data_IF_008622322031
#
_entry.id   IF_008622322031
#
_cell.length_a   1.000
_cell.length_b   1.000
_cell.length_c   1.000
_cell.angle_alpha   90.00
_cell.angle_beta   90.00
_cell.angle_gamma   90.00
#
_symmetry.space_group_name_H-M   'P 1'
#
loop_
_entity.id
_entity.type
_entity.pdbx_description
1 polymer ?
#
# COMPACT_ATOMS: atom_id res chain seq x y z
N UNK A 1 5.24 -12.64 4.49
CA UNK A 1 5.67 -11.37 5.66
C UNK A 1 4.46 -10.51 5.58
N UNK A 2 3.50 -10.36 6.62
CA UNK A 2 2.64 -9.40 6.44
C UNK A 2 2.45 -8.00 6.95
N UNK A 3 2.05 -6.99 6.00
CA UNK A 3 2.02 -5.86 6.30
C UNK A 3 0.85 -4.79 6.16
N UNK A 4 0.58 -4.12 7.47
CA UNK A 4 -0.62 -2.97 7.37
C UNK A 4 0.27 -1.40 6.87
N UNK A 5 -0.38 -0.91 6.09
CA UNK A 5 -0.17 0.38 5.47
C UNK A 5 -1.27 1.19 5.83
N UNK A 6 -1.00 2.56 6.28
CA UNK A 6 -2.07 3.67 6.42
C UNK A 6 -1.64 4.69 5.39
N UNK A 7 -2.40 4.76 4.21
CA UNK A 7 -2.32 6.14 3.43
C UNK A 7 -3.15 7.36 4.41
N UNK A 8 -2.38 8.41 5.14
CA UNK A 8 -2.97 9.68 5.76
C UNK A 8 -4.02 10.68 4.90
N UNK A 9 -4.62 11.30 5.27
CA UNK A 9 -5.74 12.51 4.66
C UNK A 9 -5.66 13.37 5.94
N UNK A 10 -6.02 14.25 5.60
CA UNK A 10 -6.76 15.23 6.79
C UNK A 10 -7.92 14.77 7.54
N UNK A 11 -8.79 13.97 6.88
CA UNK A 11 -9.88 13.73 7.97
C UNK A 11 -10.08 12.08 7.98
N UNK A 12 -9.49 11.05 6.77
CA UNK A 12 -9.37 10.13 6.58
C UNK A 12 -8.64 9.60 6.19
N UNK A 13 -8.34 8.27 6.17
CA UNK A 13 -6.92 7.54 5.44
C UNK A 13 -7.43 5.81 5.13
N UNK A 14 -6.80 5.25 4.42
CA UNK A 14 -6.35 4.32 3.49
C UNK A 14 -6.27 3.10 3.99
N UNK A 15 -6.61 2.27 4.47
CA UNK A 15 -5.70 1.07 4.95
C UNK A 15 -5.70 -0.01 4.13
N UNK A 16 -4.50 -0.32 4.08
CA UNK A 16 -4.44 -1.68 3.22
C UNK A 16 -3.44 -3.06 4.31
N UNK A 17 -3.55 -4.43 4.27
CA UNK A 17 -3.17 -5.18 5.43
C UNK A 17 -3.07 -6.31 3.88
N UNK A 18 -1.84 -6.71 3.77
CA UNK A 18 -1.66 -7.54 2.57
C UNK A 18 -0.54 -8.36 3.32
N UNK A 19 -0.29 -9.49 2.87
CA UNK A 19 0.53 -10.69 3.02
C UNK A 19 1.51 -10.92 1.76
N UNK A 20 2.44 -10.74 1.74
CA UNK A 20 3.92 -10.78 0.73
C UNK A 20 5.10 -11.94 0.58
N UNK A 21 5.09 -12.95 0.11
CA UNK A 21 6.44 -13.86 0.58
C UNK A 21 7.42 -13.12 1.34
N UNK A 22 8.50 -13.76 2.25
CA UNK A 22 9.51 -13.40 2.46
C UNK A 22 10.86 -13.02 1.68
N UNK A 23 11.12 -11.47 1.85
CA UNK A 23 12.32 -11.84 0.25
C UNK A 23 13.73 -12.37 0.53
N UNK A 24 13.98 -12.40 1.35
CA UNK A 24 15.26 -13.50 2.01
C UNK A 24 14.52 -15.33 1.10
N UNK A 25 13.50 -15.00 0.57
CA UNK A 25 13.14 -16.54 -0.31
C UNK A 25 13.27 -15.93 -1.91
N UNK A 26 13.71 -14.60 -2.09
CA UNK A 26 13.36 -14.44 -3.54
C UNK A 26 14.67 -14.13 -4.03
N UNK A 27 16.40 -13.92 -3.07
CA UNK A 27 17.54 -13.19 -3.77
C UNK A 27 17.95 -13.59 -4.60
N UNK A 28 17.53 -14.59 -4.82
CA UNK A 28 18.11 -15.51 -5.94
C UNK A 28 18.19 -14.95 -8.18
N UNK A 29 17.12 -13.68 -8.19
CA UNK A 29 16.91 -12.91 -8.71
C UNK A 29 17.82 -11.97 -8.79
N UNK A 30 18.78 -10.87 -10.29
CA UNK A 30 19.54 -9.93 -9.69
C UNK A 30 18.80 -8.76 -10.09
N UNK A 31 19.25 -7.50 -9.24
CA UNK A 31 18.07 -6.35 -9.31
C UNK A 31 17.50 -5.70 -10.09
N UNK A 32 17.93 -6.10 -11.38
CA UNK A 32 17.51 -5.24 -12.55
C UNK A 32 16.37 -5.18 -13.69
N UNK A 33 15.29 -6.46 -12.85
CA UNK A 33 14.64 -7.02 -13.96
C UNK A 33 13.11 -5.43 -13.90
N UNK A 34 13.12 -5.09 -15.22
CA UNK A 34 11.79 -4.25 -15.69
C UNK A 34 10.30 -4.99 -14.84
N UNK A 35 10.16 -6.45 -14.39
CA UNK A 35 8.44 -7.13 -14.45
C UNK A 35 8.88 -7.14 -12.34
N UNK A 36 9.87 -6.83 -11.57
CA UNK A 36 9.69 -7.20 -10.58
C UNK A 36 8.24 -6.41 -9.68
N UNK A 37 8.04 -5.22 -9.84
CA UNK A 37 6.34 -4.92 -9.41
C UNK A 37 5.23 -5.66 -9.54
N UNK A 38 5.71 -6.21 -11.39
CA UNK A 38 4.42 -7.20 -11.72
C UNK A 38 4.85 -8.30 -10.90
N UNK A 39 5.75 -9.30 -10.67
CA UNK A 39 5.84 -10.22 -9.69
C UNK A 39 5.66 -10.14 -8.80
N UNK A 40 5.38 -8.91 -7.74
CA UNK A 40 5.28 -8.56 -6.37
C UNK A 40 3.50 -8.55 -6.84
N UNK A 41 3.00 -7.68 -7.33
CA UNK A 41 1.10 -7.78 -7.84
C UNK A 41 1.22 -9.16 -7.84
N UNK A 42 1.56 -10.61 -8.31
CA UNK A 42 1.27 -11.54 -8.62
C UNK A 42 1.14 -12.48 -7.43
N UNK A 43 2.11 -12.00 -5.81
CA UNK A 43 2.32 -12.52 -4.82
C UNK A 43 1.69 -11.98 -3.62
N UNK A 44 1.38 -11.06 -3.80
CA UNK A 44 0.51 -10.34 -2.73
C UNK A 44 -0.70 -10.86 -2.67
N UNK A 45 -1.66 -11.12 -2.01
CA UNK A 45 -2.36 -11.36 -0.91
C UNK A 45 -3.11 -10.13 -0.09
N UNK A 46 -4.24 -9.64 -0.68
CA UNK A 46 -4.50 -8.63 0.42
C UNK A 46 -5.93 -9.15 1.31
N UNK A 47 -5.40 -8.98 2.67
CA UNK A 47 -6.48 -9.31 3.28
C UNK A 47 -7.33 -8.38 3.59
N UNK A 48 -7.28 -7.36 4.17
CA UNK A 48 -7.91 -6.50 4.44
C UNK A 48 -7.76 -4.80 4.27
N UNK A 49 -8.95 -4.19 3.10
CA UNK A 49 -8.46 -2.63 3.07
C UNK A 49 -10.05 -1.76 3.04
N UNK A 50 -9.23 -0.57 3.48
CA UNK A 50 -10.39 0.42 3.75
C UNK A 50 -10.32 1.52 3.84
N UNK A 51 -11.11 2.21 3.40
CA UNK A 51 -10.99 3.72 3.67
C UNK A 51 -12.23 4.48 4.56
N UNK A 52 -11.66 5.12 5.74
CA UNK A 52 -12.66 5.33 6.89
C UNK A 52 -11.91 6.79 7.83
N UNK A 53 -12.97 7.24 8.64
CA UNK A 53 -12.33 8.38 9.22
C UNK A 53 -11.44 8.37 10.18
N UNK A 54 -10.30 8.95 10.79
CA UNK A 54 -9.37 9.03 11.48
C UNK A 54 -9.97 8.23 13.02
N UNK A 55 -11.13 8.51 13.15
CA UNK A 55 -11.17 8.34 14.62
C UNK A 55 -11.50 6.75 14.54
N UNK A 56 -12.31 6.52 13.64
CA UNK A 56 -12.53 5.28 13.35
C UNK A 56 -11.37 3.93 12.79
N UNK A 57 -10.65 4.75 12.34
CA UNK A 57 -9.19 3.59 12.44
C UNK A 57 -8.16 3.80 13.30
N UNK A 58 -8.70 4.82 14.08
CA UNK A 58 -7.88 4.37 15.62
C UNK A 58 -8.34 3.24 16.56
N UNK A 59 -9.71 3.34 16.47
CA UNK A 59 -10.83 2.27 16.79
C UNK A 59 -10.66 0.88 16.60
N UNK A 60 -10.31 1.24 15.37
CA UNK A 60 -10.47 0.04 14.61
C UNK A 60 -9.07 -1.47 14.49
N UNK A 61 -7.95 -0.22 14.90
CA UNK A 61 -6.32 -0.38 14.78
C UNK A 61 -5.82 -1.94 15.50
N UNK A 62 -6.38 -1.60 16.89
CA UNK A 62 -5.92 -2.81 17.59
C UNK A 62 -6.68 -4.08 17.25
N UNK A 63 -7.96 -4.31 16.63
CA UNK A 63 -8.62 -5.40 16.15
C UNK A 63 -7.91 -6.00 14.93
N UNK A 64 -7.41 -5.15 14.14
CA UNK A 64 -6.43 -5.29 12.99
C UNK A 64 -4.78 -6.05 13.70
N UNK A 65 -4.59 -4.95 14.65
CA UNK A 65 -3.15 -5.58 14.72
C UNK A 65 -3.45 -7.13 15.79
N UNK A 66 -4.36 -7.68 16.22
CA UNK A 66 -4.82 -8.96 16.89
C UNK A 66 -4.87 -9.87 15.80
N UNK A 67 -5.82 -9.50 15.13
CA UNK A 67 -6.28 -10.30 13.91
C UNK A 67 -5.44 -10.87 13.00
N UNK A 68 -4.45 -9.85 12.36
CA UNK A 68 -3.48 -10.01 11.10
C UNK A 68 -2.39 -9.95 11.68
N UNK A 69 -2.12 -9.65 12.79
CA UNK A 69 -0.31 -9.91 13.27
C UNK A 69 0.81 -9.01 12.43
N UNK A 70 0.48 -7.89 11.73
CA UNK A 70 1.17 -7.92 10.66
C UNK A 70 2.72 -7.01 11.61
N UNK A 71 3.47 -7.55 10.80
CA UNK A 71 5.09 -7.57 11.02
C UNK A 71 5.88 -6.05 10.72
N UNK A 72 5.02 -5.21 9.82
CA UNK A 72 5.60 -4.10 9.73
C UNK A 72 4.50 -3.04 9.66
N UNK A 73 4.77 -1.86 10.21
CA UNK A 73 3.47 -0.62 9.88
C UNK A 73 4.16 0.71 9.13
N UNK A 74 3.32 0.75 8.26
CA UNK A 74 3.90 1.84 6.96
C UNK A 74 2.82 2.80 7.42
N UNK A 75 3.30 3.77 7.14
CA UNK A 75 2.69 5.07 7.13
C UNK A 75 2.93 6.40 5.94
N UNK A 76 2.37 6.23 5.09
CA UNK A 76 2.20 7.22 3.81
C UNK A 76 2.88 8.65 4.79
N UNK A 77 4.15 9.59 3.81
CA UNK A 77 4.59 10.56 4.16
C UNK A 77 3.52 11.81 3.98
N UNK A 78 2.65 11.63 2.96
CA UNK A 78 1.82 12.93 2.71
C UNK A 78 0.74 13.22 3.48
N UNK A 79 0.04 14.00 3.09
CA UNK A 79 -1.03 14.77 3.99
C UNK A 79 -1.43 14.34 5.04
N UNK A 80 -1.50 14.90 6.25
CA UNK A 80 -1.86 14.53 7.49
C UNK A 80 -0.82 13.48 8.02
N UNK A 81 -0.18 12.94 7.65
CA UNK A 81 1.37 12.21 7.85
C UNK A 81 1.56 12.16 9.44
N UNK A 82 2.14 13.71 9.92
CA UNK A 82 2.85 14.15 11.02
C UNK A 82 1.52 14.04 11.98
N UNK A 83 0.44 14.50 11.90
CA UNK A 83 -0.37 14.41 12.70
C UNK A 83 -1.19 13.17 13.44
N UNK A 84 -1.46 12.10 11.72
CA UNK A 84 -1.04 10.57 12.33
C UNK A 84 -0.38 9.98 13.39
N UNK A 85 0.84 10.16 12.95
CA UNK A 85 1.74 9.50 13.49
C UNK A 85 1.93 10.36 15.03
N UNK A 86 1.50 11.25 15.07
CA UNK A 86 1.56 11.84 16.92
C UNK A 86 1.16 11.48 17.51
N UNK A 87 -0.38 11.28 17.09
CA UNK A 87 -1.89 10.32 17.61
C UNK A 87 -1.83 8.71 17.81
N UNK A 88 -0.82 8.26 17.36
CA UNK A 88 -0.25 6.35 16.76
C UNK A 88 0.83 6.33 17.75
N UNK A 89 1.18 7.81 17.78
CA UNK A 89 2.96 7.14 19.20
C UNK A 89 1.92 7.01 20.79
N UNK A 90 1.23 8.20 20.22
CA UNK A 90 0.40 8.79 21.80
C UNK A 90 -0.38 7.36 22.37
N UNK A 91 -1.28 6.73 21.19
CA UNK A 91 -2.21 5.34 21.62
C UNK A 91 -1.40 4.20 21.86
N UNK A 92 -0.81 4.35 20.58
CA UNK A 92 0.56 2.96 20.51
C UNK A 92 1.63 3.31 20.84
N UNK A 93 2.46 3.29 21.61
CA UNK A 93 3.64 3.84 22.05
C UNK A 93 4.53 2.61 21.86
N UNK A 94 4.46 1.47 21.63
CA UNK A 94 5.34 0.32 21.26
C UNK A 94 5.19 -0.04 20.03
N UNK A 95 4.34 0.65 19.35
CA UNK A 95 4.28 0.03 18.10
C UNK A 95 5.72 1.32 16.87
N UNK A 96 5.74 0.40 16.28
CA UNK A 96 7.11 1.16 15.40
C UNK A 96 6.70 1.48 14.04
N UNK A 97 6.40 2.76 13.52
CA UNK A 97 5.71 2.80 12.17
C UNK A 97 6.59 3.58 11.55
N UNK A 98 7.20 3.04 10.28
CA UNK A 98 8.26 3.64 9.07
C UNK A 98 7.41 4.21 8.08
N UNK A 99 8.12 5.15 8.16
CA UNK A 99 7.63 6.17 6.89
C UNK A 99 7.76 5.95 5.90
N UNK A 100 6.88 6.53 4.66
CA UNK A 100 7.77 5.65 3.51
C UNK A 100 6.67 6.99 2.35
N UNK A 101 7.90 7.31 1.90
CA UNK A 101 7.63 8.32 0.61
C UNK A 101 7.13 8.22 -0.35
N UNK A 102 5.78 9.36 -0.50
CA UNK A 102 4.86 9.08 -2.03
C UNK A 102 5.24 9.69 -3.30
N UNK A 103 6.77 9.99 -3.44
CA UNK A 103 6.88 9.89 -4.64
C UNK A 103 6.97 9.18 -5.85
N UNK A 104 5.93 10.27 -7.46
CA UNK A 104 5.83 9.62 -8.03
C UNK A 104 5.01 8.31 -8.10
N UNK A 105 4.28 8.22 -7.24
CA UNK A 105 2.95 7.27 -7.79
C UNK A 105 1.75 7.43 -8.71
N UNK A 106 1.36 8.06 -9.38
CA UNK A 106 0.77 8.10 -10.77
C UNK A 106 0.77 6.96 -11.40
N UNK A 107 2.04 6.94 -12.21
CA UNK A 107 2.41 5.35 -13.14
C UNK A 107 1.93 4.14 -12.45
N UNK A 108 2.54 3.98 -11.32
CA UNK A 108 2.38 2.97 -9.93
C UNK A 108 1.15 2.13 -9.80
N UNK A 109 0.39 3.63 -9.42
CA UNK A 109 -0.89 3.25 -9.00
C UNK A 109 -2.03 3.09 -10.18
N UNK A 110 -1.69 3.82 -11.53
CA UNK A 110 -2.23 3.32 -12.88
C UNK A 110 -2.25 2.32 -12.81
N UNK A 111 -1.01 1.34 -12.80
CA UNK A 111 -0.26 -0.09 -13.45
C UNK A 111 -1.23 -0.94 -12.09
N UNK A 112 -0.85 -0.63 -10.49
CA UNK A 112 -1.63 -1.66 -9.58
C UNK A 112 -3.23 -1.53 -10.23
N UNK A 113 -4.13 -0.45 -10.27
CA UNK A 113 -5.67 -0.31 -11.46
C UNK A 113 -5.73 -1.31 -12.16
N UNK A 114 -5.20 -1.19 -13.27
CA UNK A 114 -5.86 -2.16 -14.64
C UNK A 114 -5.07 -3.31 -14.12
N UNK A 115 -3.83 -3.89 -13.24
CA UNK A 115 -3.72 -4.98 -12.43
C UNK A 115 -5.46 -5.61 -12.02
N UNK A 116 -5.87 -4.82 -11.04
CA UNK A 116 -6.73 -5.44 -10.48
C UNK A 116 -7.96 -5.16 -11.76
N UNK A 117 -8.38 -4.72 -12.78
CA UNK A 117 -9.25 -4.06 -13.10
C UNK A 117 -8.84 -3.68 -15.03
N UNK A 118 -8.48 -5.02 -15.26
CA UNK A 118 -8.01 -5.35 -17.14
C UNK A 118 -8.82 -4.65 -17.96
N UNK A 119 -7.85 -3.65 -19.04
CA UNK A 119 -8.69 -3.03 -19.41
C UNK A 119 -9.22 -4.01 -20.48
N UNK A 120 -10.74 -3.69 -20.73
CA UNK A 120 -11.19 -4.30 -22.36
C UNK A 120 -11.72 -3.69 -23.38
N UNK A 121 -12.37 -4.27 -24.41
CA UNK A 121 -12.39 -3.81 -26.03
C UNK A 121 -10.80 -2.93 -26.17
N UNK A 122 -11.36 -1.91 -26.63
CA UNK A 122 -10.43 -0.93 -27.72
C UNK A 122 -9.61 -0.22 -26.60
N UNK A 123 -9.61 -0.13 -25.38
CA UNK A 123 -8.87 0.20 -24.19
C UNK A 123 -7.62 -0.46 -24.12
N UNK A 124 -7.19 -1.96 -24.56
CA UNK A 124 -6.67 -2.66 -24.82
C UNK A 124 -5.26 -2.17 -25.75
N UNK A 125 -5.76 -1.68 -26.51
CA UNK A 125 -4.92 -1.26 -27.54
C UNK A 125 -4.20 0.56 -27.30
N UNK A 126 -4.22 0.62 -26.02
CA UNK A 126 -3.69 2.18 -25.94
C UNK A 126 -2.66 2.06 -24.99
N UNK A 127 -1.32 2.26 -24.78
CA UNK A 127 -0.54 2.17 -24.11
C UNK A 127 -0.56 2.40 -22.81
N UNK A 128 -0.06 1.89 -21.69
CA UNK A 128 -0.52 2.21 -20.22
C UNK A 128 -0.22 3.37 -19.94
N UNK A 129 -0.07 4.49 -19.95
CA UNK A 129 0.73 5.59 -19.66
C UNK A 129 -0.55 6.46 -20.34
N UNK A 130 -1.17 6.12 -21.16
CA UNK A 130 -2.41 7.00 -21.98
C UNK A 130 -3.88 6.34 -21.10
N UNK A 131 -4.14 5.34 -20.61
CA UNK A 131 -4.90 5.20 -19.59
C UNK A 131 -5.45 5.42 -18.29
N UNK A 132 -6.15 6.37 -18.20
CA UNK A 132 -7.14 7.00 -17.24
C UNK A 132 -7.55 5.86 -16.46
N UNK A 133 -8.11 5.84 -15.39
CA UNK A 133 -8.87 4.88 -14.61
C UNK A 133 -10.11 5.69 -14.49
N UNK A 134 -11.07 4.99 -14.74
CA UNK A 134 -12.34 5.65 -14.76
C UNK A 134 -13.07 5.59 -13.27
N UNK A 135 -12.66 5.33 -12.51
CA UNK A 135 -12.71 5.45 -10.75
C UNK A 135 -11.78 5.93 -10.04
N UNK A 136 -12.09 6.72 -8.87
CA UNK A 136 -10.67 7.15 -7.97
C UNK A 136 -10.40 5.37 -7.54
N UNK A 137 -8.64 5.97 -7.83
CA UNK A 137 -8.20 4.78 -6.92
C UNK A 137 -7.49 4.74 -5.52
N UNK A 138 -7.86 5.79 -4.92
CA UNK A 138 -7.53 6.62 -3.80
C UNK A 138 -7.59 5.66 -3.19
N UNK A 139 -8.25 4.33 -2.69
CA UNK A 139 -8.38 3.46 -1.80
C UNK A 139 -7.47 1.99 -2.28
N UNK A 140 -6.44 1.95 -2.86
CA UNK A 140 -5.17 1.59 -3.53
C UNK A 140 -3.94 2.35 -2.66
N UNK A 141 -3.87 3.16 -2.78
CA UNK A 141 -2.34 3.73 -2.21
C UNK A 141 -2.24 3.32 -0.94
N UNK A 142 -2.67 3.04 0.06
CA UNK A 142 -1.90 2.25 0.57
C UNK A 142 -1.53 0.98 0.87
N UNK A 143 -2.14 -0.11 -0.59
CA UNK A 143 -1.48 -1.17 -0.66
C UNK A 143 -0.37 -0.74 -1.51
N UNK A 144 -0.18 0.69 -2.51
CA UNK A 144 0.87 0.86 -2.95
C UNK A 144 1.68 1.26 -2.44
N UNK A 145 1.85 1.57 -1.17
CA UNK A 145 2.83 1.96 0.27
C UNK A 145 3.79 0.44 0.27
N UNK A 146 2.81 -0.69 0.79
CA UNK A 146 3.34 -1.66 0.74
C UNK A 146 3.97 -2.55 -0.72
N UNK A 147 3.46 -2.47 -1.32
CA UNK A 147 4.41 -2.62 -2.23
C UNK A 147 5.66 -1.91 -3.24
N UNK A 148 5.65 -0.47 -2.51
CA UNK A 148 6.81 0.28 -3.16
C UNK A 148 8.23 -0.24 -1.83
N UNK A 149 7.37 -0.09 -0.55
CA UNK A 149 8.24 -0.52 0.15
C UNK A 149 9.09 -2.37 0.09
N UNK A 150 8.32 -3.07 -0.54
CA UNK A 150 8.83 -4.50 -0.88
C UNK A 150 9.50 -4.43 -1.82
N UNK A 151 9.21 -3.90 -3.19
CA UNK A 151 9.49 -3.15 -4.35
C UNK A 151 10.97 -2.45 -4.17
N UNK A 152 11.01 -1.64 -4.20
CA UNK A 152 12.34 -0.16 -3.79
C UNK A 152 12.90 -0.64 -2.81
N UNK A 153 12.70 -1.78 -2.25
CA UNK A 153 12.94 -2.09 -0.67
C UNK A 153 14.59 -3.38 -1.00
N UNK A 154 15.76 -2.54 -1.26
CA UNK A 154 17.44 -3.27 -1.57
C UNK A 154 17.89 -2.27 -1.09
#
# INVERSE_FOLDING_TARGET
MRYLAIDPGTQKAGVAIAELPDQSRMEDKSPTEPNRFDELLNTVQILHRAVLPLEELLERLPVWLEQYAPQRLLLGAGTGSKALLARLKERFPHLHWELVEERDTTLQARRLYFHFHPPRGWRRLLPMGLRIPPEPYDDYVALLLILRKVGLGG
#
